data_IF_787264320087
#
_entry.id   IF_787264320087
#
_cell.length_a   1.000
_cell.length_b   1.000
_cell.length_c   1.000
_cell.angle_alpha   90.00
_cell.angle_beta   90.00
_cell.angle_gamma   90.00
#
_symmetry.space_group_name_H-M   'P 1'
#
loop_
_entity.id
_entity.type
_entity.pdbx_description
1 polymer ?
#
# COMPACT_ATOMS: atom_id res chain seq x y z
N UNK A 1 -8.80 17.40 8.29
CA UNK A 1 -8.87 18.29 9.69
C UNK A 1 -7.55 18.38 10.34
N UNK A 2 -6.51 18.51 9.18
CA UNK A 2 -5.24 18.11 8.93
C UNK A 2 -4.87 20.11 9.27
N UNK A 3 -5.85 20.69 8.96
CA UNK A 3 -5.61 22.89 8.69
C UNK A 3 -5.44 23.18 10.03
N UNK A 4 -5.83 22.66 11.04
CA UNK A 4 -6.09 23.18 12.61
C UNK A 4 -4.45 22.65 13.11
N UNK A 5 -4.19 21.70 13.07
CA UNK A 5 -2.50 21.17 13.49
C UNK A 5 -1.82 21.72 12.61
N UNK A 6 -1.49 22.69 11.60
CA UNK A 6 -0.73 23.27 11.24
C UNK A 6 -0.85 24.82 11.23
N UNK A 7 0.45 25.96 10.69
CA UNK A 7 0.07 26.92 11.18
C UNK A 7 -0.56 27.92 10.04
N UNK A 8 -1.22 29.09 10.58
CA UNK A 8 -2.13 29.52 9.70
C UNK A 8 -1.32 29.73 8.03
N UNK A 9 -2.46 29.56 7.50
CA UNK A 9 -1.27 29.95 5.32
C UNK A 9 -0.76 28.67 5.17
N UNK A 10 -0.76 27.56 6.01
CA UNK A 10 -0.20 26.66 5.31
C UNK A 10 -0.60 25.74 4.05
N UNK A 11 0.36 24.94 3.31
CA UNK A 11 -0.46 24.34 2.18
C UNK A 11 0.31 22.94 2.44
N UNK A 12 -0.76 22.36 1.93
CA UNK A 12 -0.38 20.59 2.21
C UNK A 12 -0.13 20.35 0.52
N UNK A 13 0.68 19.48 0.58
CA UNK A 13 1.39 18.71 -0.67
C UNK A 13 0.55 17.01 0.03
N UNK A 14 -0.44 16.75 -0.53
CA UNK A 14 -0.77 14.94 -0.55
C UNK A 14 -0.21 14.44 -1.37
N UNK A 15 1.06 13.66 -0.37
CA UNK A 15 1.98 12.54 -1.33
C UNK A 15 0.94 11.23 -1.12
N UNK A 16 0.96 10.75 -1.99
CA UNK A 16 0.55 9.04 -2.67
C UNK A 16 2.15 8.55 -2.64
N UNK A 17 2.16 7.34 -2.26
CA UNK A 17 2.93 6.22 -2.91
C UNK A 17 2.52 5.40 -2.80
N UNK A 18 3.46 4.63 -4.18
CA UNK A 18 2.71 3.25 -4.63
C UNK A 18 3.83 2.52 -4.77
N UNK A 19 3.53 1.12 -4.41
CA UNK A 19 4.98 0.12 -4.57
C UNK A 19 4.48 -1.03 -4.89
N UNK A 20 5.00 -1.84 -5.97
CA UNK A 20 4.45 -3.62 -6.07
C UNK A 20 6.02 -3.92 -6.74
N UNK A 21 6.04 -5.51 -5.89
CA UNK A 21 7.07 -6.17 -6.18
C UNK A 21 6.79 -6.99 -7.53
N UNK A 22 7.29 -6.67 -8.79
CA UNK A 22 7.07 -6.92 -10.59
C UNK A 22 8.24 -7.85 -10.36
N UNK A 23 7.79 -9.27 -11.50
CA UNK A 23 8.61 -9.89 -11.81
C UNK A 23 9.16 -9.11 -13.35
N UNK A 24 10.60 -8.71 -13.61
CA UNK A 24 11.02 -8.07 -14.72
C UNK A 24 11.13 -9.16 -16.11
N UNK A 25 11.33 -10.24 -16.09
CA UNK A 25 11.48 -10.87 -17.23
C UNK A 25 11.21 -12.29 -17.06
N UNK A 26 10.49 -12.95 -17.60
CA UNK A 26 10.03 -14.71 -17.26
C UNK A 26 11.18 -15.21 -18.38
N UNK A 27 12.26 -14.89 -19.43
CA UNK A 27 13.23 -15.91 -19.99
C UNK A 27 14.55 -15.96 -19.58
N UNK A 28 15.02 -15.01 -18.63
CA UNK A 28 16.26 -15.30 -18.12
C UNK A 28 16.43 -14.63 -16.60
N UNK A 29 16.13 -16.01 -15.68
CA UNK A 29 16.30 -15.70 -14.14
C UNK A 29 15.07 -14.73 -13.80
N UNK A 30 14.63 -15.60 -12.39
CA UNK A 30 13.62 -14.88 -11.37
C UNK A 30 13.79 -13.21 -11.06
N UNK A 31 14.57 -12.48 -11.73
CA UNK A 31 14.51 -10.93 -11.69
C UNK A 31 13.90 -10.62 -11.34
N UNK A 32 13.55 -9.85 -10.51
CA UNK A 32 12.64 -8.90 -9.26
C UNK A 32 13.17 -7.17 -9.80
N UNK A 33 12.17 -6.75 -9.37
CA UNK A 33 11.86 -4.70 -9.56
C UNK A 33 10.68 -4.97 -7.87
N UNK A 34 11.37 -3.90 -7.38
CA UNK A 34 10.47 -3.24 -6.14
C UNK A 34 10.65 -1.87 -6.31
N UNK A 35 10.02 -1.24 -7.48
CA UNK A 35 9.69 -0.08 -7.40
C UNK A 35 8.77 0.95 -6.40
N UNK A 36 9.27 2.07 -6.17
CA UNK A 36 8.36 3.04 -5.19
C UNK A 36 8.70 4.08 -5.86
N UNK A 37 6.98 4.38 -6.47
CA UNK A 37 6.66 5.32 -6.90
C UNK A 37 5.94 6.47 -6.12
N UNK A 38 5.97 8.12 -6.02
CA UNK A 38 5.25 8.86 -5.28
C UNK A 38 5.04 9.63 -6.30
N UNK A 39 3.62 10.31 -5.99
CA UNK A 39 3.02 11.51 -6.72
C UNK A 39 2.02 12.65 -5.93
N UNK A 40 1.86 13.46 -6.53
CA UNK A 40 1.10 14.45 -5.41
C UNK A 40 -0.39 14.51 -5.68
N UNK A 41 -1.25 14.25 -4.48
CA UNK A 41 -2.93 14.14 -5.02
C UNK A 41 -3.12 16.07 -5.37
N UNK A 42 -2.16 16.71 -5.36
CA UNK A 42 -2.63 18.09 -5.51
C UNK A 42 -2.94 18.14 -6.93
N UNK A 43 -2.29 17.65 -7.98
CA UNK A 43 -2.07 17.44 -9.25
C UNK A 43 -3.82 16.83 -9.94
N UNK A 44 -4.07 18.21 -10.99
CA UNK A 44 -5.12 17.65 -11.85
C UNK A 44 -5.17 16.41 -12.04
N UNK A 45 -6.23 15.73 -12.16
CA UNK A 45 -6.53 14.29 -13.05
C UNK A 45 -6.08 14.34 -14.42
N UNK A 46 -6.63 15.51 -14.79
CA UNK A 46 -6.32 15.36 -16.60
C UNK A 46 -4.62 15.43 -17.01
N UNK A 47 -4.15 15.92 -16.11
CA UNK A 47 -2.63 16.14 -16.15
C UNK A 47 -1.99 14.12 -15.93
N UNK A 48 -2.79 13.88 -14.46
CA UNK A 48 -2.60 12.94 -13.78
C UNK A 48 -2.22 11.43 -14.17
N UNK A 49 -3.38 11.29 -15.44
CA UNK A 49 -3.17 10.46 -16.30
C UNK A 49 -2.63 10.20 -17.58
N UNK A 50 -1.76 11.72 -17.84
CA UNK A 50 -1.11 11.75 -18.79
C UNK A 50 0.36 10.90 -18.80
N UNK A 51 1.16 9.81 -18.76
CA UNK A 51 2.56 9.83 -18.85
C UNK A 51 3.70 10.74 -19.24
N UNK A 52 3.06 11.57 -19.97
CA UNK A 52 4.26 12.33 -20.57
C UNK A 52 4.27 13.57 -20.23
N UNK A 53 3.04 13.89 -18.72
CA UNK A 53 3.44 14.68 -18.17
C UNK A 53 4.32 14.78 -16.58
N UNK A 54 4.46 13.34 -16.65
CA UNK A 54 5.79 12.82 -15.73
C UNK A 54 4.88 13.53 -14.25
N UNK A 55 3.62 13.21 -13.81
CA UNK A 55 3.03 13.21 -12.66
C UNK A 55 3.36 12.29 -11.27
N UNK A 56 3.82 11.41 -11.79
CA UNK A 56 4.36 10.73 -11.03
C UNK A 56 6.10 10.24 -11.32
N UNK A 57 6.58 10.04 -10.21
CA UNK A 57 7.95 10.09 -10.13
C UNK A 57 8.75 8.55 -9.40
N UNK A 58 9.67 7.94 -9.72
CA UNK A 58 10.33 6.96 -9.22
C UNK A 58 10.84 7.39 -8.38
N UNK A 59 11.09 7.39 -6.49
CA UNK A 59 11.68 7.05 -5.79
C UNK A 59 13.32 6.53 -5.77
N UNK A 60 12.91 4.93 -6.16
CA UNK A 60 14.07 4.22 -6.33
C UNK A 60 13.19 2.60 -5.95
N UNK A 61 14.48 1.69 -6.07
CA UNK A 61 14.09 0.38 -6.21
C UNK A 61 14.37 -0.48 -4.79
N UNK A 62 13.55 -0.62 -4.33
CA UNK A 62 13.52 -1.73 -2.86
C UNK A 62 14.42 -2.83 -3.42
N UNK A 63 15.34 -3.36 -2.04
CA UNK A 63 16.24 -4.28 -2.72
C UNK A 63 15.48 -5.84 -2.46
N UNK A 64 15.37 -6.94 -3.34
CA UNK A 64 14.98 -7.77 -3.53
C UNK A 64 16.31 -8.97 -3.48
N UNK A 65 16.15 -9.41 -1.85
CA UNK A 65 17.13 -10.61 -1.88
C UNK A 65 16.63 -11.87 -1.13
N UNK A 66 16.91 -12.57 -1.07
CA UNK A 66 16.48 -14.07 -1.12
C UNK A 66 17.08 -14.39 0.67
N UNK A 67 18.06 -13.09 0.99
CA UNK A 67 18.63 -13.16 2.65
C UNK A 67 19.20 -14.93 3.05
N UNK A 68 19.85 -15.44 2.03
CA UNK A 68 20.08 -16.96 2.58
C UNK A 68 21.29 -16.85 3.59
N UNK A 69 21.94 -15.89 4.20
CA UNK A 69 22.64 -15.32 5.22
C UNK A 69 22.05 -15.70 6.85
N UNK A 70 20.30 -16.37 6.55
CA UNK A 70 19.56 -16.04 7.34
C UNK A 70 19.05 -17.43 7.91
N UNK A 71 18.46 -18.43 8.56
CA UNK A 71 17.92 -19.30 8.52
C UNK A 71 16.20 -19.03 8.28
N UNK A 72 16.12 -20.26 7.45
CA UNK A 72 14.76 -20.11 6.62
C UNK A 72 13.51 -19.91 7.62
N UNK A 73 13.20 -20.07 8.66
CA UNK A 73 12.44 -19.08 9.22
C UNK A 73 12.16 -18.25 9.73
N UNK A 74 13.64 -17.23 9.66
CA UNK A 74 13.75 -16.40 10.06
C UNK A 74 13.79 -15.20 8.95
N UNK A 75 14.09 -15.72 7.56
CA UNK A 75 13.89 -15.21 6.13
C UNK A 75 12.80 -13.94 6.39
N UNK A 76 11.62 -14.24 6.23
CA UNK A 76 10.69 -13.78 6.04
C UNK A 76 10.38 -12.42 7.09
N UNK A 77 10.55 -12.47 8.18
CA UNK A 77 10.80 -11.33 9.17
C UNK A 77 12.09 -10.12 8.85
N UNK A 78 13.04 -10.99 8.47
CA UNK A 78 14.01 -10.00 8.13
C UNK A 78 13.93 -9.47 7.12
N UNK A 79 13.16 -10.28 5.96
CA UNK A 79 12.74 -9.58 4.46
C UNK A 79 11.66 -8.34 4.71
N UNK A 80 10.49 -8.24 5.99
CA UNK A 80 9.74 -7.39 6.40
C UNK A 80 10.67 -6.24 7.28
N UNK A 81 11.90 -6.50 7.97
CA UNK A 81 12.45 -5.96 8.58
C UNK A 81 13.40 -4.80 7.46
N UNK A 82 13.96 -5.55 6.28
CA UNK A 82 14.42 -5.23 4.93
C UNK A 82 13.96 -4.04 4.77
N UNK A 83 12.62 -4.39 4.07
CA UNK A 83 11.20 -3.37 3.76
C UNK A 83 11.54 -2.05 4.60
N UNK A 84 10.84 -2.25 5.61
CA UNK A 84 10.87 -1.09 6.61
C UNK A 84 11.90 0.05 6.87
N UNK A 85 13.19 -0.49 6.94
CA UNK A 85 14.32 -0.19 7.27
C UNK A 85 14.74 0.60 5.72
N UNK A 86 14.56 0.49 4.62
CA UNK A 86 14.58 0.74 3.59
C UNK A 86 13.79 2.03 2.97
N UNK A 87 12.57 1.73 3.73
CA UNK A 87 11.43 3.07 3.17
C UNK A 87 11.31 3.86 4.10
N UNK A 88 12.04 3.40 5.39
CA UNK A 88 12.18 5.00 6.64
C UNK A 88 13.30 5.26 6.14
N UNK A 89 14.51 4.90 5.34
CA UNK A 89 15.97 5.42 4.69
C UNK A 89 15.05 6.54 3.35
N UNK A 90 14.61 5.95 2.61
CA UNK A 90 14.02 6.92 1.49
C UNK A 90 12.99 7.52 1.66
N UNK A 91 11.81 7.71 2.97
CA UNK A 91 11.06 9.05 3.24
C UNK A 91 11.40 9.83 4.47
N UNK A 92 12.62 9.56 5.17
CA UNK A 92 13.48 10.11 5.69
C UNK A 92 13.22 12.08 5.46
N UNK A 93 13.00 12.34 4.33
CA UNK A 93 13.32 13.78 3.99
C UNK A 93 11.61 14.26 4.10
N UNK A 94 10.29 13.35 4.26
CA UNK A 94 9.35 13.89 4.42
C UNK A 94 9.20 14.06 5.67
N UNK A 95 10.13 13.44 6.97
CA UNK A 95 10.02 13.53 8.24
C UNK A 95 10.25 15.16 8.63
N UNK A 96 11.41 15.24 8.03
CA UNK A 96 11.54 17.15 8.29
C UNK A 96 10.48 17.80 7.83
N UNK A 97 10.69 17.68 6.45
CA UNK A 97 9.58 18.73 5.26
C UNK A 97 7.85 18.58 5.67
N UNK A 98 7.52 17.64 6.44
CA UNK A 98 6.17 17.43 6.46
C UNK A 98 5.96 18.19 7.78
N UNK A 99 7.31 18.21 8.95
CA UNK A 99 6.94 18.98 10.60
C UNK A 99 7.11 20.23 10.58
N UNK A 100 8.16 20.79 9.24
CA UNK A 100 8.69 22.40 9.34
C UNK A 100 7.96 22.80 8.35
N UNK A 101 7.40 22.16 7.43
CA UNK A 101 7.00 22.87 6.05
C UNK A 101 8.40 23.46 5.37
N UNK A 102 8.30 23.45 3.90
CA UNK A 102 9.46 23.88 3.26
C UNK A 102 9.10 25.18 2.37
N UNK A 103 9.85 26.09 1.88
CA UNK A 103 9.28 27.15 0.98
C UNK A 103 9.66 26.82 -0.03
N UNK A 104 8.34 26.73 -1.13
CA UNK A 104 8.16 26.08 -2.22
C UNK A 104 8.08 27.60 -3.37
N UNK A 105 8.02 27.89 -4.81
CA UNK A 105 7.55 28.31 -5.68
C UNK A 105 6.18 27.51 -6.17
N UNK A 106 5.23 27.48 -6.48
CA UNK A 106 3.82 26.64 -7.01
C UNK A 106 3.85 27.66 -8.07
N UNK A 107 3.03 26.68 -8.59
CA UNK A 107 2.90 26.87 -10.49
C UNK A 107 2.04 28.34 -10.50
N UNK A 108 1.54 29.00 -9.51
CA UNK A 108 1.13 30.10 -9.73
C UNK A 108 1.96 31.77 -9.89
N UNK A 109 3.47 31.17 -9.51
CA UNK A 109 4.41 32.20 -9.23
C UNK A 109 4.52 32.49 -7.49
N UNK A 110 3.76 31.91 -6.52
CA UNK A 110 3.63 32.64 -5.07
C UNK A 110 4.64 31.83 -4.43
N UNK A 111 5.17 32.21 -3.34
CA UNK A 111 6.07 31.27 -2.55
C UNK A 111 5.10 30.69 -1.13
N UNK A 112 5.14 29.71 -1.43
CA UNK A 112 4.07 29.06 -0.10
C UNK A 112 4.98 27.71 1.21
N UNK A 113 4.71 28.07 2.14
CA UNK A 113 4.86 27.14 2.98
C UNK A 113 4.49 25.41 2.78
N UNK A 114 4.87 24.50 2.63
CA UNK A 114 4.41 23.17 1.94
C UNK A 114 4.87 22.25 2.86
N UNK A 115 3.90 21.32 3.37
CA UNK A 115 4.08 20.53 4.65
C UNK A 115 3.51 18.97 3.41
N UNK A 116 4.37 17.85 3.17
CA UNK A 116 4.44 17.32 2.77
C UNK A 116 4.05 16.11 3.40
N UNK A 117 2.52 15.34 3.02
CA UNK A 117 2.12 14.60 4.36
C UNK A 117 1.66 13.20 3.32
N UNK A 118 1.95 11.73 3.85
CA UNK A 118 1.97 10.90 3.38
C UNK A 118 -0.11 10.97 3.82
N UNK A 119 -0.66 10.82 2.16
CA UNK A 119 -2.66 10.66 2.68
C UNK A 119 -2.54 9.42 1.83
N UNK A 120 -1.96 8.51 1.25
CA UNK A 120 -2.14 7.33 0.55
C UNK A 120 -1.43 6.67 0.43
N UNK A 121 -1.44 5.20 0.50
CA UNK A 121 -0.62 3.82 -0.17
C UNK A 121 -0.99 3.23 -0.74
N UNK A 122 -1.07 3.61 -2.25
CA UNK A 122 -1.76 2.08 -3.41
C UNK A 122 -0.88 0.88 -3.36
N UNK A 123 -1.20 -0.57 -2.98
CA UNK A 123 -0.89 -1.75 -3.32
C UNK A 123 -2.08 -2.66 -2.68
N UNK A 124 -1.83 -3.86 -3.18
CA UNK A 124 -2.39 -4.81 -2.92
C UNK A 124 -2.51 -5.42 -1.36
N UNK A 125 -3.40 -6.41 -1.51
CA UNK A 125 -3.35 -7.08 0.06
C UNK A 125 -2.10 -7.41 0.48
N UNK A 126 -1.19 -8.22 -0.11
CA UNK A 126 0.10 -8.77 0.57
C UNK A 126 1.16 -7.83 0.72
N UNK A 127 0.76 -6.65 0.21
CA UNK A 127 1.78 -5.65 0.23
C UNK A 127 1.08 -4.26 1.31
N UNK A 128 -0.17 -4.29 1.47
CA UNK A 128 -0.73 -3.80 2.55
C UNK A 128 -0.70 -4.33 3.82
N UNK A 129 -0.39 -5.43 3.97
CA UNK A 129 -0.49 -6.61 5.25
C UNK A 129 1.34 -6.40 5.81
N UNK A 130 2.82 -6.04 4.90
CA UNK A 130 3.58 -5.75 4.90
C UNK A 130 3.64 -4.18 5.59
N UNK A 131 3.15 -3.17 4.73
CA UNK A 131 3.10 -2.46 5.34
C UNK A 131 2.58 -1.93 6.80
N UNK A 132 1.51 -2.56 7.09
CA UNK A 132 1.22 -2.39 8.53
C UNK A 132 1.91 -3.03 9.40
N UNK A 133 2.39 -4.14 8.75
CA UNK A 133 3.15 -4.69 10.30
C UNK A 133 2.75 -6.31 10.79
N UNK A 134 1.61 -6.42 9.87
CA UNK A 134 0.92 -7.69 10.44
C UNK A 134 1.00 -9.45 9.10
N UNK A 135 0.76 -10.17 9.78
CA UNK A 135 0.42 -11.55 9.19
C UNK A 135 -0.15 -11.17 7.19
N UNK A 136 0.01 -11.77 6.68
CA UNK A 136 -1.01 -11.55 5.24
C UNK A 136 -2.67 -12.56 5.41
N UNK A 137 -2.52 -13.28 6.86
CA UNK A 137 -4.27 -13.71 6.90
C UNK A 137 -5.02 -12.99 7.86
N UNK A 138 -4.25 -11.32 8.02
CA UNK A 138 -5.35 -10.59 9.02
C UNK A 138 -5.59 -9.34 7.41
N UNK A 139 -6.39 -8.60 8.25
CA UNK A 139 -7.03 -7.39 7.72
C UNK A 139 -6.12 -6.08 7.65
N UNK A 140 -5.32 -5.45 7.43
CA UNK A 140 -4.50 -4.50 7.24
C UNK A 140 -5.13 -3.11 7.76
N UNK A 141 -6.82 -3.17 7.56
CA UNK A 141 -7.34 -1.82 8.30
C UNK A 141 -8.10 -2.03 9.29
N UNK A 142 -8.36 -3.37 9.82
CA UNK A 142 -9.65 -3.65 10.75
C UNK A 142 -8.08 -4.68 11.74
N UNK A 143 -9.40 -5.17 13.12
CA UNK A 143 -9.16 -6.05 14.15
C UNK A 143 -9.50 -6.99 14.50
N UNK A 144 -10.21 -7.94 12.72
CA UNK A 144 -10.77 -8.85 12.68
C UNK A 144 -10.24 -9.80 12.61
N UNK A 145 -10.66 -11.00 13.61
CA UNK A 145 -9.57 -12.24 13.37
C UNK A 145 -9.78 -13.19 12.29
N UNK A 146 -8.41 -14.03 11.90
CA UNK A 146 -8.32 -14.83 10.98
C UNK A 146 -9.27 -15.40 10.30
N UNK A 147 -9.70 -16.24 11.00
CA UNK A 147 -11.13 -16.98 11.15
C UNK A 147 -12.03 -16.26 10.46
N UNK A 148 -12.53 -15.04 10.59
CA UNK A 148 -13.79 -14.26 10.33
C UNK A 148 -14.08 -13.19 9.60
N UNK A 149 -12.37 -13.66 8.43
CA UNK A 149 -12.30 -12.60 7.25
C UNK A 149 -13.96 -13.25 6.35
N UNK A 150 -14.48 -12.06 6.07
CA UNK A 150 -15.63 -11.97 5.26
C UNK A 150 -16.71 -12.17 5.86
N UNK A 151 -16.49 -12.76 7.14
CA UNK A 151 -18.00 -12.19 8.17
C UNK A 151 -18.67 -11.14 8.25
N UNK A 152 -19.98 -11.07 7.88
CA UNK A 152 -20.35 -9.47 8.00
C UNK A 152 -20.85 -9.03 9.56
N UNK A 153 -19.65 -9.21 10.26
CA UNK A 153 -19.23 -8.66 11.33
C UNK A 153 -18.76 -7.41 11.63
N UNK A 154 -19.11 -6.29 12.37
CA UNK A 154 -18.19 -5.01 12.79
C UNK A 154 -17.15 -5.50 13.42
N UNK A 155 -15.84 -4.82 12.87
CA UNK A 155 -14.47 -4.54 13.53
C UNK A 155 -13.68 -3.34 14.00
N UNK A 156 -13.40 -3.26 15.20
CA UNK A 156 -12.28 -2.17 15.11
C UNK A 156 -11.37 -1.80 14.64
N UNK A 157 -11.24 -0.63 13.91
CA UNK A 157 -10.28 0.00 12.84
C UNK A 157 -8.79 -0.42 13.99
N UNK A 158 -7.92 -0.52 12.99
CA UNK A 158 -6.38 -0.54 13.32
C UNK A 158 -5.76 1.04 13.86
N UNK A 159 -5.18 1.18 14.73
CA UNK A 159 -4.74 2.63 14.99
C UNK A 159 -3.32 2.64 14.88
N UNK A 160 -3.08 3.85 14.47
CA UNK A 160 -1.18 3.87 13.85
C UNK A 160 -0.41 4.01 15.23
N UNK A 161 -1.33 4.65 16.40
CA UNK A 161 -0.48 5.16 17.93
C UNK A 161 -0.61 3.94 18.60
N UNK A 162 -1.65 2.88 18.78
CA UNK A 162 -1.87 1.70 19.68
C UNK A 162 -0.81 0.54 19.21
N UNK A 163 -1.11 0.70 17.82
CA UNK A 163 -0.06 -0.36 17.14
C UNK A 163 1.35 -0.45 17.19
N UNK A 164 2.03 1.02 17.16
CA UNK A 164 3.01 1.55 17.53
C UNK A 164 3.63 1.16 18.96
N UNK A 165 2.29 1.28 19.76
CA UNK A 165 2.67 0.94 21.30
C UNK A 165 2.91 -0.29 21.50
N UNK A 166 1.93 -1.20 21.33
CA UNK A 166 2.34 -2.87 21.02
C UNK A 166 3.35 -3.16 20.48
N UNK A 167 4.02 -2.92 19.15
CA UNK A 167 5.25 -3.19 18.36
C UNK A 167 6.63 -2.62 19.49
N UNK A 168 6.27 -1.25 19.91
CA UNK A 168 7.74 -0.99 20.61
C UNK A 168 8.13 -2.16 22.20
N UNK A 169 6.56 -2.05 22.50
CA UNK A 169 6.80 -2.91 24.01
C UNK A 169 7.21 -4.72 23.54
N UNK A 170 6.81 -4.94 22.68
CA UNK A 170 7.39 -5.90 22.01
C UNK A 170 8.78 -6.36 21.16
N UNK A 171 9.36 -5.40 20.99
CA UNK A 171 11.04 -4.98 21.04
C UNK A 171 11.63 -5.01 22.21
N UNK A 172 11.14 -4.31 23.69
CA UNK A 172 11.86 -4.61 24.88
C UNK A 172 11.53 -5.88 25.45
N UNK A 173 11.58 -7.29 24.96
CA UNK A 173 11.04 -8.44 25.10
C UNK A 173 9.82 -8.44 25.90
N UNK A 174 8.98 -7.42 25.87
CA UNK A 174 7.42 -7.83 26.46
C UNK A 174 6.55 -8.13 25.30
N UNK A 175 6.09 -9.12 24.89
CA UNK A 175 5.05 -8.95 23.80
C UNK A 175 3.90 -9.27 24.69
N UNK A 176 2.79 -8.65 24.60
CA UNK A 176 1.42 -8.14 24.89
C UNK A 176 0.41 -8.92 24.34
N UNK A 177 -0.98 -9.42 25.11
CA UNK A 177 -1.71 -10.76 23.99
C UNK A 177 -2.13 -9.49 22.66
N UNK A 178 -2.05 -8.35 23.06
CA UNK A 178 -2.34 -7.84 21.78
C UNK A 178 -1.46 -7.78 20.26
N UNK A 179 -0.23 -7.92 20.45
CA UNK A 179 0.94 -8.43 19.47
C UNK A 179 0.28 -9.33 18.95
N UNK A 180 -0.27 -10.78 19.39
CA UNK A 180 -0.50 -11.61 18.71
C UNK A 180 -2.00 -12.18 18.45
N UNK A 181 -2.71 -11.41 19.33
CA UNK A 181 -4.28 -11.53 18.23
C UNK A 181 -4.61 -9.81 17.62
N UNK A 182 -3.90 -9.45 17.64
CA UNK A 182 -3.55 -8.06 16.28
C UNK A 182 -2.76 -8.95 14.99
N UNK A 183 -2.16 -10.03 15.23
CA UNK A 183 -1.57 -10.33 14.43
C UNK A 183 -0.40 -9.70 13.52
N UNK A 184 0.61 -8.74 14.57
CA UNK A 184 1.44 -7.91 14.25
C UNK A 184 2.48 -9.18 14.36
N UNK A 185 3.76 -8.30 13.78
CA UNK A 185 5.00 -8.82 13.58
C UNK A 185 6.33 -8.05 13.74
N UNK A 186 7.33 -8.22 14.32
CA UNK A 186 8.65 -8.02 15.10
C UNK A 186 9.09 -7.16 14.08
N UNK A 187 8.61 -5.85 13.54
CA UNK A 187 9.07 -4.76 12.70
C UNK A 187 9.08 -3.57 13.52
N UNK A 188 9.78 -2.74 12.90
CA UNK A 188 9.75 -1.02 13.25
C UNK A 188 9.42 -0.57 11.68
N UNK A 189 8.09 -0.07 12.18
CA UNK A 189 7.39 0.27 10.84
C UNK A 189 8.00 1.85 10.47
N UNK A 190 8.01 2.06 9.33
CA UNK A 190 8.51 3.38 8.71
C UNK A 190 7.93 4.52 8.88
N UNK A 191 6.74 4.09 9.20
CA UNK A 191 5.37 5.11 8.94
C UNK A 191 5.43 5.65 10.39
N UNK A 192 6.01 5.35 11.26
CA UNK A 192 5.86 5.57 12.82
C UNK A 192 6.37 7.16 13.17
N UNK A 193 7.38 7.75 12.05
CA UNK A 193 7.77 9.02 12.26
C UNK A 193 7.34 10.08 11.66
N UNK A 194 6.43 9.51 10.35
CA UNK A 194 6.05 10.32 9.20
C UNK A 194 4.49 11.03 9.74
N UNK A 195 5.26 12.51 9.73
CA UNK A 195 4.02 13.73 10.55
C UNK A 195 2.66 13.55 10.02
N UNK A 196 2.04 13.43 10.86
CA UNK A 196 0.07 13.67 10.67
C UNK A 196 -0.28 12.71 9.92
N UNK A 197 0.18 11.60 10.11
CA UNK A 197 0.31 10.10 9.21
C UNK A 197 -0.43 8.59 10.25
N UNK A 198 -2.04 8.63 9.43
CA UNK A 198 -2.38 7.13 9.96
C UNK A 198 -2.16 6.90 9.24
N UNK A 199 -1.46 5.55 9.03
CA UNK A 199 -0.99 4.59 8.08
C UNK A 199 -2.07 3.73 7.49
N UNK A 200 -2.94 3.50 8.48
CA UNK A 200 -4.35 2.28 8.65
C UNK A 200 -5.23 3.08 7.68
N UNK A 201 -5.21 4.74 7.64
CA UNK A 201 -6.28 5.45 6.83
C UNK A 201 -5.56 5.97 5.38
N UNK A 202 -4.65 5.89 5.37
CA UNK A 202 -3.68 5.45 4.19
C UNK A 202 -3.83 4.86 3.02
N UNK A 203 -4.23 3.65 3.38
CA UNK A 203 -4.29 2.48 2.52
C UNK A 203 -5.31 2.61 1.55
N UNK A 204 -4.96 2.49 -0.04
CA UNK A 204 -6.18 2.74 -0.38
C UNK A 204 -5.30 0.94 -1.86
N UNK A 205 -6.97 0.28 -1.75
CA UNK A 205 -6.41 -0.54 -2.65
C UNK A 205 -6.32 -0.52 -4.10
N UNK A 206 -5.08 -1.56 -4.62
CA UNK A 206 -4.68 -1.28 -5.90
C UNK A 206 -5.94 -1.99 -6.92
N UNK A 207 -6.70 -1.27 -7.92
CA UNK A 207 -7.77 -1.50 -8.47
C UNK A 207 -7.87 -2.69 -9.16
N UNK A 208 -6.54 -2.92 -10.02
CA UNK A 208 -6.29 -4.18 -10.80
C UNK A 208 -5.97 -5.39 -9.83
N UNK A 209 -5.41 -5.44 -8.87
CA UNK A 209 -4.96 -7.02 -8.18
C UNK A 209 -6.75 -6.84 -7.26
N UNK A 210 -7.07 -6.05 -6.55
CA UNK A 210 -8.63 -6.36 -5.89
C UNK A 210 -9.68 -6.12 -6.44
N UNK A 211 -9.98 -5.22 -7.83
CA UNK A 211 -11.02 -5.43 -8.06
C UNK A 211 -11.22 -5.85 -9.64
N UNK A 212 -10.22 -5.70 -10.58
CA UNK A 212 -10.26 -7.00 -11.91
C UNK A 212 -9.98 -7.70 -11.47
N UNK A 213 -8.86 -8.24 -11.07
CA UNK A 213 -8.30 -9.78 -10.72
C UNK A 213 -9.06 -10.49 -9.96
N UNK A 214 -9.30 -9.69 -8.75
CA UNK A 214 -9.70 -10.82 -7.26
C UNK A 214 -11.23 -10.17 -7.19
N UNK A 215 -12.00 -9.95 -7.38
CA UNK A 215 -13.89 -9.10 -7.46
C UNK A 215 -14.10 -10.26 -9.38
N UNK A 216 -13.64 -9.47 -9.93
CA UNK A 216 -14.36 -9.84 -11.09
C UNK A 216 -13.82 -11.25 -11.25
N UNK A 217 -12.32 -11.16 -11.82
CA UNK A 217 -12.29 -12.16 -12.48
C UNK A 217 -12.32 -13.56 -11.88
N UNK A 218 -11.20 -13.52 -10.38
CA UNK A 218 -11.14 -14.83 -9.38
C UNK A 218 -12.52 -15.15 -8.83
N UNK A 219 -13.38 -14.25 -8.74
CA UNK A 219 -15.07 -14.83 -8.21
C UNK A 219 -15.97 -14.27 -9.24
N UNK A 220 -16.21 -13.68 -9.63
CA UNK A 220 -17.53 -13.34 -10.49
C UNK A 220 -17.24 -14.18 -12.04
N UNK A 221 -16.26 -13.97 -12.37
CA UNK A 221 -16.11 -14.77 -13.61
C UNK A 221 -16.23 -16.75 -13.26
N UNK A 222 -15.51 -16.74 -12.11
CA UNK A 222 -15.22 -18.22 -11.87
C UNK A 222 -16.77 -18.71 -11.32
N UNK A 223 -17.53 -17.49 -10.87
CA UNK A 223 -18.59 -17.93 -10.01
C UNK A 223 -19.65 -18.32 -11.29
N UNK A 224 -19.87 -17.40 -12.33
CA UNK A 224 -20.51 -17.93 -13.47
C UNK A 224 -20.18 -18.88 -14.00
N UNK A 225 -18.57 -19.04 -14.71
CA UNK A 225 -18.52 -20.07 -15.34
C UNK A 225 -18.65 -21.62 -14.89
N UNK A 226 -18.74 -21.64 -13.35
CA UNK A 226 -19.47 -22.78 -12.44
C UNK A 226 -20.41 -23.11 -12.94
N UNK A 227 -21.81 -21.80 -12.64
CA UNK A 227 -22.98 -22.13 -12.51
C UNK A 227 -24.04 -22.23 -14.26
N UNK A 228 -23.07 -22.25 -15.09
CA UNK A 228 -23.31 -22.79 -16.61
C UNK A 228 -22.98 -23.92 -16.76
N UNK A 229 -23.91 -24.69 -17.31
CA UNK A 229 -23.38 -26.39 -18.22
C UNK A 229 -23.03 -25.64 -19.45
N UNK A 230 -21.37 -26.21 -19.25
CA UNK A 230 -20.87 -26.22 -20.60
C UNK A 230 -19.71 -25.07 -20.12
N UNK A 231 -20.10 -24.26 -18.98
CA UNK A 231 -18.78 -23.22 -18.32
C UNK A 231 -18.43 -22.36 -19.45
N UNK A 232 -17.31 -21.75 -19.41
CA UNK A 232 -16.29 -21.58 -20.12
C UNK A 232 -16.72 -21.09 -21.71
N UNK A 233 -16.93 -22.24 -22.08
CA UNK A 233 -17.40 -22.69 -23.44
C UNK A 233 -18.52 -21.83 -24.17
N UNK A 234 -19.86 -21.91 -23.62
CA UNK A 234 -20.95 -21.35 -23.39
C UNK A 234 -21.22 -20.21 -23.31
N UNK A 235 -20.08 -19.53 -22.22
CA UNK A 235 -19.64 -18.10 -22.11
C UNK A 235 -19.38 -17.44 -23.42
N UNK A 236 -18.04 -17.87 -24.15
CA UNK A 236 -17.32 -18.20 -25.74
C UNK A 236 -18.32 -17.90 -26.23
N UNK A 237 -19.36 -19.10 -26.49
CA UNK A 237 -20.41 -18.74 -27.56
C UNK A 237 -21.41 -17.67 -27.31
N UNK A 238 -21.89 -17.37 -26.59
CA UNK A 238 -22.99 -15.95 -25.99
C UNK A 238 -21.88 -14.71 -26.39
N UNK A 239 -20.77 -14.82 -26.07
CA UNK A 239 -19.92 -13.47 -26.45
C UNK A 239 -19.72 -13.24 -28.10
N UNK A 240 -19.82 -14.43 -28.55
CA UNK A 240 -19.43 -14.53 -29.82
C UNK A 240 -20.46 -14.01 -30.75
N UNK A 241 -21.95 -14.81 -30.16
CA UNK A 241 -23.62 -14.59 -30.71
C UNK A 241 -23.37 -12.66 -30.41
N UNK A 242 -22.94 -11.87 -29.99
CA UNK A 242 -23.45 -10.51 -29.03
C UNK A 242 -22.71 -9.94 -30.71
N UNK A 243 -23.33 -9.88 -31.47
CA UNK A 243 -22.43 -9.13 -33.23
C UNK A 243 -22.87 -7.96 -32.94
N UNK A 244 -21.88 -7.22 -32.66
CA UNK A 244 -22.25 -5.40 -32.87
C UNK A 244 -21.09 -4.87 -31.81
N UNK A 245 -20.51 -5.15 -31.04
CA UNK A 245 -19.60 -5.36 -30.41
C UNK A 245 -18.48 -5.03 -30.94
N UNK A 246 -17.73 -3.63 -31.35
CA UNK A 246 -16.42 -3.19 -31.76
C UNK A 246 -15.27 -4.03 -30.79
N UNK A 247 -14.23 -4.70 -31.77
CA UNK A 247 -13.12 -5.37 -30.85
C UNK A 247 -12.52 -4.48 -29.85
N UNK A 248 -12.60 -4.82 -28.89
CA UNK A 248 -11.32 -4.11 -28.25
C UNK A 248 -10.25 -4.47 -28.01
#
# INVERSE_FOLDING_TARGET
>A
MLQGELPVGATVALIHISSDKTTLSRFSGDKQGWPVYLTIGNIDKNIHRKPSEHATILLGYLPVSKLECFDEANRAVQGQRLFHTCMTSLLEPLIKAGKSGVLMVCADGKTRRVHPILAAYIADHPEQCLVAGCQQNRCPKCLVSATSLGDPLWSELRNSQDTTKILRLAADNYKPEAFTTHGLQPVNPFWTNLPFCDIFQCFTPDILHQLHKGVFKDHLVKWVTSAIPDGAREIDRRFQAMSGHPSL
#
